data_IF_241076159467
#
_entry.id   IF_241076159467
#
_cell.length_a   1.000
_cell.length_b   1.000
_cell.length_c   1.000
_cell.angle_alpha   90.00
_cell.angle_beta   90.00
_cell.angle_gamma   90.00
#
_symmetry.space_group_name_H-M   'P 1'
#
loop_
_entity.id
_entity.type
_entity.pdbx_description
1 polymer ?
#
# COMPACT_ATOMS: atom_id res chain seq x y z
N UNK A 1 25.78 -11.44 7.78
CA UNK A 1 25.26 -11.95 6.36
C UNK A 1 23.51 -11.18 6.64
N UNK A 2 23.30 -10.31 6.18
CA UNK A 2 22.45 -9.68 6.47
C UNK A 2 20.67 -10.18 5.36
N UNK A 3 20.46 -11.00 6.36
CA UNK A 3 19.20 -11.95 6.11
C UNK A 3 18.00 -11.20 6.51
N UNK A 4 17.10 -10.71 5.12
CA UNK A 4 15.86 -10.74 5.52
C UNK A 4 14.99 -9.53 5.40
N UNK A 5 15.60 -7.93 6.14
CA UNK A 5 15.08 -7.02 5.85
C UNK A 5 13.83 -7.36 4.87
N UNK A 6 12.93 -6.18 4.62
CA UNK A 6 12.56 -5.62 3.58
C UNK A 6 12.72 -5.44 2.71
N UNK A 7 12.41 -5.42 1.12
CA UNK A 7 13.66 -4.59 0.16
C UNK A 7 13.42 -3.07 0.13
N UNK A 8 14.36 -2.60 1.41
CA UNK A 8 13.91 -1.29 1.56
C UNK A 8 14.84 -0.44 0.32
N UNK A 9 15.26 -0.70 -0.34
CA UNK A 9 16.19 -0.01 -1.55
C UNK A 9 15.44 -0.30 -3.19
N UNK A 10 14.70 -0.13 -3.24
CA UNK A 10 13.80 -0.74 -4.42
C UNK A 10 12.75 0.07 -4.97
N UNK A 11 11.81 0.71 -5.91
CA UNK A 11 10.59 1.06 -6.30
C UNK A 11 9.96 0.44 -5.47
N UNK A 12 8.83 0.89 -5.17
CA UNK A 12 7.62 0.43 -3.87
C UNK A 12 7.66 0.14 -2.48
N UNK A 13 9.20 0.36 -2.02
CA UNK A 13 9.76 0.74 -0.68
C UNK A 13 8.95 1.54 -0.25
N UNK A 14 8.72 1.05 1.21
CA UNK A 14 8.28 1.80 2.30
C UNK A 14 8.85 1.56 3.83
N UNK A 15 9.89 1.98 4.40
CA UNK A 15 10.38 1.42 5.16
C UNK A 15 11.01 2.91 6.31
N UNK A 16 11.26 2.57 7.23
CA UNK A 16 11.91 3.30 8.46
C UNK A 16 10.74 4.59 8.79
N UNK A 17 11.42 5.73 9.05
CA UNK A 17 10.43 6.66 9.24
C UNK A 17 9.69 7.58 8.02
N UNK A 18 8.54 7.60 7.69
CA UNK A 18 8.79 6.51 6.82
C UNK A 18 9.36 7.09 5.41
N UNK A 19 10.36 6.00 5.04
CA UNK A 19 10.96 6.76 3.56
C UNK A 19 10.10 6.05 2.55
N UNK A 20 10.05 6.37 1.74
CA UNK A 20 9.49 5.79 0.09
C UNK A 20 10.08 5.70 -0.54
N UNK A 21 10.72 4.63 -1.52
CA UNK A 21 11.20 4.71 -3.15
C UNK A 21 9.81 4.92 -4.08
N UNK A 22 9.74 5.80 -4.75
CA UNK A 22 8.84 6.25 -5.60
C UNK A 22 9.02 4.91 -6.79
N UNK A 23 7.51 5.09 -7.92
CA UNK A 23 8.11 3.56 -9.36
C UNK A 23 9.41 4.84 -10.16
N UNK A 24 9.52 5.82 -9.99
CA UNK A 24 10.45 6.71 -10.67
C UNK A 24 11.90 6.49 -10.28
N UNK A 25 12.01 5.18 -9.17
CA UNK A 25 12.98 4.90 -8.01
C UNK A 25 13.44 6.27 -7.90
N UNK A 26 12.70 7.23 -7.47
CA UNK A 26 13.16 8.90 -6.48
C UNK A 26 12.93 8.36 -4.91
N UNK A 27 14.35 8.20 -4.17
CA UNK A 27 13.62 8.52 -2.61
C UNK A 27 12.93 9.55 -2.36
N UNK A 28 12.16 9.76 -1.61
CA UNK A 28 11.16 10.79 -0.75
C UNK A 28 11.22 10.45 0.86
N UNK A 29 10.19 11.08 1.82
CA UNK A 29 9.95 11.18 2.87
C UNK A 29 8.13 11.71 2.70
N UNK A 30 7.59 10.94 3.72
CA UNK A 30 6.18 11.24 4.01
C UNK A 30 5.92 11.56 5.50
N UNK A 31 5.40 13.10 5.71
CA UNK A 31 5.10 13.01 7.19
C UNK A 31 4.08 13.33 7.85
N UNK A 32 3.61 12.27 7.53
CA UNK A 32 2.43 11.81 8.55
C UNK A 32 1.75 12.03 9.63
N UNK A 33 0.93 11.65 9.94
CA UNK A 33 0.78 11.96 11.59
C UNK A 33 1.04 10.71 12.61
N UNK A 34 0.83 10.94 13.64
CA UNK A 34 0.76 10.13 14.33
C UNK A 34 -1.02 9.65 14.62
N UNK A 35 -1.65 8.75 14.88
CA UNK A 35 -2.63 7.58 15.14
C UNK A 35 -3.53 7.88 14.32
N UNK A 36 -3.12 8.30 12.77
CA UNK A 36 -3.60 8.49 11.37
C UNK A 36 -3.81 7.04 10.48
N UNK A 37 -4.68 7.67 9.64
CA UNK A 37 -4.30 6.84 8.28
C UNK A 37 -4.16 7.47 7.13
N UNK A 38 -3.42 7.36 6.17
CA UNK A 38 -3.00 7.52 4.95
C UNK A 38 -3.19 7.41 3.88
N UNK A 39 -4.01 7.37 2.48
CA UNK A 39 -3.79 6.62 1.27
C UNK A 39 -2.61 6.54 0.62
N UNK A 40 -1.98 5.87 0.69
CA UNK A 40 -0.62 5.26 0.39
C UNK A 40 -0.60 4.93 -1.42
N UNK A 41 -1.91 4.30 -1.70
CA UNK A 41 -2.11 3.77 -3.01
C UNK A 41 -3.42 3.76 -3.74
N UNK A 42 -4.28 4.58 -4.86
CA UNK A 42 -5.72 4.32 -4.87
C UNK A 42 -5.61 4.27 -6.65
N UNK A 43 -5.89 3.46 -7.06
CA UNK A 43 -6.57 3.20 -8.24
C UNK A 43 -8.14 2.53 -8.40
N UNK A 44 -8.74 2.56 -10.05
CA UNK A 44 -9.96 1.87 -9.87
C UNK A 44 -9.74 0.32 -9.32
N UNK A 45 -8.65 -0.53 -9.43
CA UNK A 45 -8.82 -2.21 -8.72
C UNK A 45 -7.87 -2.16 -7.45
N UNK A 46 -7.63 -1.10 -7.25
CA UNK A 46 -6.68 -1.52 -5.51
C UNK A 46 -6.76 -0.10 -5.05
N UNK A 47 -6.95 -0.10 -3.80
CA UNK A 47 -6.60 0.96 -3.01
C UNK A 47 -5.69 0.49 -1.48
N UNK A 48 -5.19 1.27 -1.19
CA UNK A 48 -4.09 0.77 0.02
C UNK A 48 -4.19 1.89 0.94
N UNK A 49 -4.88 2.34 2.37
CA UNK A 49 -4.37 3.08 3.51
C UNK A 49 -3.27 1.97 4.40
N UNK A 50 -2.62 3.29 4.88
CA UNK A 50 -1.40 2.60 6.00
C UNK A 50 -1.80 3.87 7.09
N UNK A 51 -1.77 2.80 8.44
CA UNK A 51 -2.17 3.54 9.50
C UNK A 51 -0.60 3.99 10.72
N UNK A 52 -0.46 5.35 10.51
CA UNK A 52 0.77 5.50 10.86
C UNK A 52 0.98 5.72 12.36
N UNK A 53 2.05 4.81 13.29
CA UNK A 53 1.37 5.60 14.53
C UNK A 53 2.96 6.41 14.60
N UNK A 54 3.61 6.82 15.48
CA UNK A 54 4.53 7.91 16.02
C UNK A 54 5.00 8.61 17.12
N UNK A 55 5.80 9.05 17.11
CA UNK A 55 6.24 9.66 18.74
C UNK A 55 6.65 11.43 18.09
N UNK A 56 6.14 12.11 19.69
CA UNK A 56 6.25 13.27 19.58
C UNK A 56 6.46 13.85 21.25
N UNK A 57 7.80 14.56 21.09
CA UNK A 57 8.38 14.51 22.30
C UNK A 57 7.88 16.25 22.36
N UNK A 58 8.19 17.17 23.20
CA UNK A 58 8.28 18.48 23.35
C UNK A 58 9.25 19.43 22.76
N UNK A 59 10.32 18.94 22.49
CA UNK A 59 11.25 19.82 21.34
C UNK A 59 10.75 19.22 19.68
N UNK A 60 10.07 18.00 19.69
CA UNK A 60 9.86 18.27 17.78
C UNK A 60 8.70 18.99 17.86
N UNK A 61 9.70 19.59 16.77
CA UNK A 61 8.08 20.40 15.46
C UNK A 61 7.74 19.95 14.88
N UNK A 62 7.64 18.28 14.47
CA UNK A 62 6.99 17.31 13.56
C UNK A 62 6.81 16.10 14.59
N UNK A 63 5.69 15.22 14.18
CA UNK A 63 5.41 13.46 14.49
C UNK A 63 6.49 13.05 13.48
N UNK A 64 7.95 12.24 14.50
CA UNK A 64 8.11 11.08 13.75
C UNK A 64 7.24 9.45 14.02
N UNK A 65 7.17 9.20 12.70
CA UNK A 65 5.60 7.90 12.14
C UNK A 65 6.66 7.09 11.71
N UNK A 66 5.45 5.80 11.56
CA UNK A 66 6.27 4.74 11.04
C UNK A 66 4.74 4.06 10.57
N UNK A 67 4.56 3.26 9.58
CA UNK A 67 3.65 2.17 9.07
C UNK A 67 3.20 1.28 9.94
N UNK A 68 2.05 1.04 11.28
CA UNK A 68 1.88 -0.29 11.57
C UNK A 68 1.26 -1.23 11.28
N UNK A 69 -0.01 -0.73 10.14
CA UNK A 69 -0.75 -1.62 9.56
C UNK A 69 -1.25 -1.18 8.12
N UNK A 70 -1.52 -1.93 7.37
CA UNK A 70 -2.00 -1.55 6.05
C UNK A 70 -3.23 -2.43 6.05
N UNK A 71 -4.66 -1.24 5.27
CA UNK A 71 -5.46 -1.87 5.01
C UNK A 71 -5.61 -2.02 3.12
N UNK A 72 -5.62 -2.83 2.94
CA UNK A 72 -5.69 -3.01 1.29
C UNK A 72 -7.39 -3.33 0.79
N UNK A 73 -7.75 -2.95 -0.29
CA UNK A 73 -8.95 -3.21 -0.67
C UNK A 73 -8.79 -3.53 -2.53
N UNK A 74 -9.35 -4.44 -2.96
CA UNK A 74 -8.76 -4.92 -4.00
C UNK A 74 -9.98 -6.35 -4.92
N UNK A 75 -10.75 -5.71 -5.79
CA UNK A 75 -11.71 -6.21 -6.20
C UNK A 75 -13.07 -6.73 -4.98
N UNK A 76 -13.75 -7.81 -4.43
CA UNK A 76 -14.30 -7.86 -3.08
C UNK A 76 -14.03 -7.88 -2.15
N UNK A 77 -11.93 -7.85 -1.88
CA UNK A 77 -11.49 -8.20 -0.69
C UNK A 77 -11.36 -7.28 -0.09
N UNK A 78 -11.02 -7.50 1.64
CA UNK A 78 -10.38 -6.86 2.15
C UNK A 78 -9.19 -7.10 2.81
N UNK A 79 -8.17 -7.11 2.56
CA UNK A 79 -6.40 -7.53 3.62
C UNK A 79 -6.24 -6.39 4.60
N UNK A 80 -5.92 -7.11 5.61
CA UNK A 80 -5.50 -6.37 6.75
C UNK A 80 -3.99 -7.08 7.16
N UNK A 81 -2.77 -5.98 7.33
CA UNK A 81 -1.42 -6.43 7.65
C UNK A 81 -1.08 -5.50 8.71
N UNK A 82 -0.66 -6.27 9.98
CA UNK A 82 -0.44 -5.19 10.87
C UNK A 82 0.74 -5.97 12.16
N UNK A 83 1.53 -4.59 12.13
CA UNK A 83 2.71 -5.31 13.64
C UNK A 83 1.82 -5.01 14.52
N UNK A 84 1.63 -5.89 15.47
CA UNK A 84 1.45 -6.05 16.58
C UNK A 84 2.04 -4.91 17.77
N UNK A 85 0.98 -4.36 18.93
CA UNK A 85 2.46 -3.54 19.79
C UNK A 85 3.08 -4.06 20.86
N UNK A 86 3.99 -4.06 21.28
CA UNK A 86 4.89 -4.80 22.09
C UNK A 86 6.04 -3.77 23.04
N UNK A 87 5.96 -4.35 24.25
CA UNK A 87 6.87 -3.64 25.49
C UNK A 87 8.35 -3.87 25.16
N UNK A 88 8.55 -5.37 24.59
CA UNK A 88 10.24 -5.97 24.46
C UNK A 88 10.41 -6.39 22.73
N UNK A 89 11.11 -6.21 22.67
CA UNK A 89 11.90 -7.07 21.29
C UNK A 89 11.97 -8.26 21.48
N UNK A 90 11.52 -9.29 20.45
CA UNK A 90 12.35 -10.79 20.43
C UNK A 90 11.90 -11.21 19.43
N UNK A 91 13.20 -11.15 18.91
CA UNK A 91 13.11 -11.98 16.93
C UNK A 91 12.36 -13.53 17.25
N UNK A 92 11.98 -14.07 18.22
CA UNK A 92 11.36 -16.02 18.50
C UNK A 92 9.90 -15.03 18.18
N UNK A 93 9.21 -14.11 19.02
CA UNK A 93 7.59 -13.72 19.04
C UNK A 93 7.39 -12.99 17.76
N UNK A 94 6.25 -13.69 17.25
CA UNK A 94 5.70 -13.18 16.24
C UNK A 94 4.81 -12.37 16.02
N UNK A 95 4.96 -11.18 15.73
CA UNK A 95 4.58 -9.72 15.85
C UNK A 95 3.14 -9.42 14.85
N UNK A 96 3.46 -10.51 13.77
CA UNK A 96 2.56 -10.22 12.69
C UNK A 96 0.97 -10.37 12.90
N UNK A 97 0.12 -9.68 12.17
CA UNK A 97 -1.27 -10.31 12.46
C UNK A 97 -1.90 -9.26 11.12
N UNK A 98 -2.29 -10.97 10.31
CA UNK A 98 -3.13 -10.72 9.11
C UNK A 98 -4.93 -11.33 9.08
N UNK A 99 -5.23 -10.62 8.74
CA UNK A 99 -6.66 -10.97 7.98
C UNK A 99 -7.24 -10.74 7.04
N UNK A 100 -8.20 -11.57 6.23
CA UNK A 100 -8.74 -11.42 4.62
C UNK A 100 -10.13 -11.75 4.95
N UNK A 101 -10.46 -10.61 4.29
CA UNK A 101 -12.07 -10.72 4.49
C UNK A 101 -12.77 -10.62 6.12
N UNK A 102 -12.59 -10.37 6.87
CA UNK A 102 -12.45 -9.92 8.60
C UNK A 102 -12.41 -11.44 9.17
N UNK A 103 -11.99 -12.24 8.64
CA UNK A 103 -11.15 -13.49 9.06
C UNK A 103 -9.72 -13.98 9.26
N UNK A 104 -9.38 -14.05 10.28
CA UNK A 104 -8.02 -14.35 10.56
C UNK A 104 -7.41 -15.01 9.55
N UNK A 105 -5.53 -15.11 9.50
CA UNK A 105 -5.30 -16.20 8.59
C UNK A 105 -4.14 -16.62 9.47
N UNK A 106 -4.55 -18.03 10.27
CA UNK A 106 -3.32 -18.42 11.22
C UNK A 106 -2.31 -19.14 9.75
N UNK A 107 -0.74 -18.58 10.15
CA UNK A 107 0.16 -19.15 9.89
C UNK A 107 1.31 -19.99 10.60
N UNK A 108 1.42 -20.98 10.88
CA UNK A 108 2.57 -21.44 11.13
C UNK A 108 4.05 -20.61 11.26
N UNK A 109 4.64 -20.75 12.97
CA UNK A 109 5.93 -19.85 13.01
C UNK A 109 6.90 -20.96 11.81
N UNK A 110 7.13 -21.19 10.89
CA UNK A 110 8.06 -21.89 10.14
C UNK A 110 7.62 -20.97 8.65
N UNK A 111 9.37 -20.86 8.62
CA UNK A 111 9.54 -20.31 6.90
C UNK A 111 9.51 -21.48 5.88
N UNK A 112 8.23 -20.64 4.77
CA UNK A 112 8.27 -21.68 3.90
C UNK A 112 6.49 -22.06 4.40
N UNK A 113 6.01 -21.73 5.22
CA UNK A 113 4.44 -21.99 5.65
C UNK A 113 3.63 -21.30 5.05
N UNK A 114 2.71 -21.82 4.49
CA UNK A 114 2.29 -21.33 3.12
C UNK A 114 0.05 -21.21 3.57
N UNK A 115 -0.38 -20.38 3.12
CA UNK A 115 -1.88 -20.23 3.26
C UNK A 115 -2.43 -19.77 2.21
N UNK A 116 -3.22 -20.48 1.53
CA UNK A 116 -3.68 -19.99 -0.39
C UNK A 116 -5.60 -20.81 0.45
N UNK A 117 -6.20 -19.58 -0.44
CA UNK A 117 -7.26 -19.83 -0.33
C UNK A 117 -7.60 -20.48 -1.83
N UNK A 118 -8.05 -21.89 -2.09
CA UNK A 118 -8.00 -22.84 -3.75
C UNK A 118 -9.44 -22.95 -3.94
N UNK A 119 -10.36 -22.41 -2.72
CA UNK A 119 -11.63 -23.03 -3.27
C UNK A 119 -12.89 -21.68 -3.82
N UNK A 120 -12.02 -19.88 -3.18
CA UNK A 120 -13.34 -19.20 -3.53
C UNK A 120 -12.33 -17.58 -4.40
N UNK A 121 -11.43 -17.70 -3.97
CA UNK A 121 -10.64 -16.66 -3.98
C UNK A 121 -9.50 -16.58 -5.12
N UNK A 122 -9.49 -16.12 -6.48
CA UNK A 122 -8.47 -15.42 -7.03
C UNK A 122 -7.22 -15.82 -7.31
N UNK A 123 -6.39 -16.82 -6.31
CA UNK A 123 -5.23 -17.25 -6.05
C UNK A 123 -4.65 -16.49 -5.43
N UNK A 124 -4.90 -15.93 -4.47
CA UNK A 124 -4.41 -15.56 -3.30
C UNK A 124 -3.49 -16.07 -2.48
N UNK A 125 -2.51 -15.61 -2.32
CA UNK A 125 -1.15 -16.47 -1.97
C UNK A 125 -0.54 -16.18 -0.95
N UNK A 126 -0.27 -16.59 0.83
CA UNK A 126 0.21 -16.04 1.42
C UNK A 126 1.53 -17.05 2.15
N UNK A 127 2.71 -16.25 2.16
CA UNK A 127 3.62 -17.21 2.90
C UNK A 127 4.65 -16.07 3.84
N UNK A 128 5.19 -16.98 4.51
CA UNK A 128 6.35 -16.90 5.48
C UNK A 128 7.83 -16.72 4.68
N UNK A 129 7.79 -15.71 4.61
CA UNK A 129 9.46 -15.36 4.25
C UNK A 129 10.56 -15.76 4.94
N UNK A 130 10.54 -15.45 6.39
CA UNK A 130 10.93 -16.19 7.82
C UNK A 130 10.10 -17.24 9.00
N UNK A 131 11.03 -17.15 10.01
CA UNK A 131 10.27 -18.14 10.77
C UNK A 131 8.67 -17.59 11.29
N UNK A 132 9.17 -15.99 11.84
CA UNK A 132 8.34 -15.04 12.36
C UNK A 132 8.12 -13.74 12.04
N UNK A 133 7.79 -13.03 11.92
CA UNK A 133 7.26 -11.15 11.78
C UNK A 133 7.60 -11.28 10.05
N UNK A 134 7.60 -12.06 9.21
CA UNK A 134 8.23 -11.70 8.11
C UNK A 134 6.97 -12.35 7.05
N UNK A 135 6.20 -11.70 6.01
CA UNK A 135 5.24 -13.07 5.09
C UNK A 135 5.17 -12.09 3.59
N UNK A 136 5.27 -12.92 2.72
CA UNK A 136 4.86 -11.96 1.34
C UNK A 136 3.28 -12.75 0.73
N UNK A 137 3.10 -11.72 0.71
CA UNK A 137 1.89 -11.83 0.32
C UNK A 137 1.54 -11.82 -1.37
N UNK A 138 0.92 -12.61 -2.02
CA UNK A 138 0.64 -12.28 -3.46
C UNK A 138 -0.56 -12.28 -3.96
N UNK A 139 -1.32 -11.52 -4.78
CA UNK A 139 -2.60 -11.18 -5.65
C UNK A 139 -2.01 -11.49 -6.95
N UNK A 140 -2.41 -12.72 -7.65
CA UNK A 140 -2.30 -12.05 -9.00
C UNK A 140 -2.77 -11.54 -9.74
N UNK A 141 -1.98 -11.20 -10.67
CA UNK A 141 -2.56 -9.59 -11.85
C UNK A 141 -2.74 -8.33 -10.75
N UNK A 142 -2.52 -8.42 -9.60
CA UNK A 142 -2.62 -7.19 -9.67
C UNK A 142 -1.39 -6.19 -8.68
N UNK A 143 -1.35 -7.13 -7.52
CA UNK A 143 0.38 -6.85 -6.30
C UNK A 143 1.17 -7.92 -5.86
N UNK A 144 2.25 -7.55 -5.35
CA UNK A 144 3.14 -8.56 -4.28
C UNK A 144 3.38 -7.77 -3.23
N UNK A 145 3.70 -7.97 -1.94
CA UNK A 145 3.91 -7.56 -0.62
C UNK A 145 4.98 -8.27 0.13
N UNK A 146 6.23 -7.56 0.34
CA UNK A 146 7.04 -8.13 1.27
C UNK A 146 6.26 -7.45 2.49
N UNK A 147 5.92 -8.12 3.74
CA UNK A 147 5.72 -7.06 5.13
C UNK A 147 6.57 -7.81 5.92
N UNK A 148 7.68 -6.94 6.43
CA UNK A 148 8.13 -7.37 7.63
C UNK A 148 8.01 -6.97 8.76
N UNK A 149 7.74 -6.92 10.26
CA UNK A 149 7.79 -6.30 11.15
C UNK A 149 8.96 -5.84 12.29
N UNK A 150 9.53 -5.01 12.38
CA UNK A 150 10.46 -4.78 12.79
C UNK A 150 10.42 -3.94 13.88
N UNK A 151 11.71 -3.85 15.39
CA UNK A 151 11.14 -2.86 16.05
C UNK A 151 11.86 -1.57 15.51
N UNK A 152 11.81 -0.62 16.36
CA UNK A 152 12.69 0.59 16.50
C UNK A 152 13.97 0.52 17.23
N UNK A 153 14.69 0.72 16.87
CA UNK A 153 16.29 0.21 18.03
C UNK A 153 16.70 1.57 18.78
N UNK A 154 17.25 1.14 19.66
CA UNK A 154 18.04 2.31 20.49
C UNK A 154 18.78 3.23 20.04
N UNK A 155 19.43 1.93 19.28
CA UNK A 155 20.34 2.89 18.09
C UNK A 155 19.88 4.08 17.24
N UNK A 156 19.35 3.79 16.80
CA UNK A 156 18.01 4.71 15.15
C UNK A 156 17.84 5.59 16.63
N UNK A 157 17.01 5.08 18.01
CA UNK A 157 16.18 6.27 18.60
C UNK A 157 17.14 7.42 18.79
N UNK A 158 18.47 6.92 19.00
CA UNK A 158 19.99 7.81 19.64
C UNK A 158 20.46 8.70 18.40
N UNK A 159 20.69 8.14 16.71
CA UNK A 159 20.74 8.98 15.77
C UNK A 159 19.99 9.73 15.22
N UNK A 160 18.37 9.40 15.65
CA UNK A 160 17.15 10.35 15.25
C UNK A 160 16.82 11.34 16.04
N UNK A 161 17.48 10.95 17.37
CA UNK A 161 16.76 11.22 18.46
C UNK A 161 14.80 11.12 18.67
N UNK A 162 14.74 9.77 18.77
CA UNK A 162 13.29 10.16 18.53
C UNK A 162 12.81 9.81 19.80
N UNK A 163 13.65 9.68 21.45
CA UNK A 163 13.58 9.18 22.53
C UNK A 163 12.59 8.40 22.43
N UNK A 164 13.03 7.32 21.99
CA UNK A 164 12.46 5.82 22.04
C UNK A 164 13.22 5.09 23.57
N UNK A 165 12.54 4.94 24.58
CA UNK A 165 13.45 4.04 25.83
C UNK A 165 12.96 2.63 25.41
N UNK A 166 13.25 1.68 26.44
CA UNK A 166 13.11 0.01 26.29
C UNK A 166 11.35 -0.09 26.76
N UNK A 167 10.27 0.83 27.13
CA UNK A 167 9.12 0.74 28.13
C UNK A 167 8.27 1.11 26.82
N UNK A 168 8.45 1.24 25.53
CA UNK A 168 7.99 1.59 24.76
C UNK A 168 8.27 1.08 23.04
N UNK A 169 8.40 0.18 22.81
CA UNK A 169 9.32 -0.80 21.69
C UNK A 169 7.78 -0.99 20.77
N UNK A 170 8.42 0.13 19.65
CA UNK A 170 7.25 0.39 18.31
C UNK A 170 7.68 -0.52 17.53
N UNK A 171 6.41 -1.71 17.43
CA UNK A 171 6.92 -2.10 16.40
C UNK A 171 5.87 -2.00 15.02
N UNK A 172 6.93 -1.77 13.95
CA UNK A 172 5.98 -0.95 12.41
C UNK A 172 6.51 -2.03 11.55
N UNK A 173 6.06 -1.82 10.24
CA UNK A 173 5.63 -2.29 9.23
C UNK A 173 7.35 -2.16 8.39
N UNK A 174 8.75 -2.53 7.34
CA UNK A 174 9.41 -2.72 6.78
C UNK A 174 8.07 -3.41 4.99
N UNK A 175 7.97 -2.24 4.04
CA UNK A 175 7.59 -2.63 3.23
C UNK A 175 7.78 -2.90 2.03
N UNK A 176 7.27 -2.98 1.18
CA UNK A 176 8.11 -3.71 -0.35
C UNK A 176 7.06 -4.25 -1.40
N UNK A 177 6.53 -3.27 -1.56
CA UNK A 177 5.21 -3.96 -2.98
C UNK A 177 6.00 -3.82 -4.55
N UNK A 178 5.45 -4.78 -5.17
CA UNK A 178 5.17 -4.69 -6.47
C UNK A 178 3.95 -4.39 -7.36
N UNK A 179 4.21 -3.78 -8.29
CA UNK A 179 2.25 -3.53 -8.57
C UNK A 179 2.41 -4.41 -9.96
N UNK A 180 1.67 -5.09 -10.24
CA UNK A 180 1.23 -5.46 -11.73
C UNK A 180 0.55 -4.94 -12.79
N UNK A 181 -0.42 -4.47 -12.55
CA UNK A 181 -1.46 -3.31 -12.81
C UNK A 181 -2.41 -2.10 -12.56
N UNK A 182 -1.49 -1.32 -12.09
CA UNK A 182 -1.76 0.05 -12.19
C UNK A 182 -2.48 0.86 -13.57
N UNK A 183 -3.16 1.66 -13.25
CA UNK A 183 -3.61 2.75 -14.36
C UNK A 183 -2.57 3.62 -14.14
N UNK A 184 -2.68 4.06 -15.67
CA UNK A 184 -1.85 5.92 -15.63
C UNK A 184 -1.79 7.05 -14.46
N UNK A 185 -3.85 6.85 -14.06
CA UNK A 185 -4.43 7.78 -13.49
C UNK A 185 -4.28 7.15 -11.57
N UNK A 186 -3.09 6.46 -11.27
CA UNK A 186 -2.71 5.91 -9.56
C UNK A 186 -2.74 7.10 -9.61
N UNK A 187 -3.33 7.02 -7.72
CA UNK A 187 -2.91 8.27 -6.80
C UNK A 187 -2.54 7.65 -5.63
N UNK A 188 -2.47 8.55 -4.71
CA UNK A 188 -1.57 8.37 -3.21
C UNK A 188 -0.36 8.67 -3.02
N UNK A 189 0.03 8.61 -1.62
CA UNK A 189 1.67 9.15 -1.83
C UNK A 189 2.70 8.48 -2.22
N UNK A 190 2.27 7.18 -2.14
CA UNK A 190 3.48 6.32 -3.56
C UNK A 190 3.25 6.10 -5.00
N UNK A 191 1.35 5.98 -4.99
CA UNK A 191 0.85 5.57 -6.16
C UNK A 191 1.20 6.55 -7.20
N UNK A 192 1.01 7.63 -6.81
CA UNK A 192 1.19 9.34 -7.81
C UNK A 192 2.50 8.94 -8.59
N UNK A 193 3.61 8.34 -7.40
CA UNK A 193 4.93 8.18 -8.49
C UNK A 193 4.95 7.23 -10.03
N UNK A 194 3.79 6.17 -9.86
CA UNK A 194 3.90 5.20 -11.36
C UNK A 194 3.01 5.57 -11.69
N UNK A 195 1.93 6.71 -12.00
CA UNK A 195 1.32 7.47 -12.62
C UNK A 195 1.90 8.27 -14.42
N UNK A 196 1.43 8.01 -15.17
CA UNK A 196 2.47 8.13 -16.87
C UNK A 196 2.48 9.50 -16.80
N UNK A 197 1.80 10.43 -16.09
CA UNK A 197 2.22 11.82 -16.15
C UNK A 197 2.86 12.66 -15.23
N UNK A 198 3.32 11.67 -14.19
CA UNK A 198 4.30 12.10 -13.37
C UNK A 198 5.30 12.85 -13.17
N UNK A 199 5.33 13.67 -13.01
CA UNK A 199 6.70 14.99 -12.78
C UNK A 199 6.98 14.63 -11.01
N UNK A 200 8.46 14.61 -10.54
CA UNK A 200 8.73 14.20 -9.33
C UNK A 200 9.05 15.55 -8.91
N UNK A 201 8.28 16.20 -7.68
CA UNK A 201 8.33 17.50 -7.16
C UNK A 201 9.46 17.22 -5.66
N UNK A 202 9.84 16.32 -5.75
CA UNK A 202 11.03 15.99 -4.86
C UNK A 202 12.05 16.64 -4.93
N UNK A 203 12.63 17.73 -3.78
CA UNK A 203 13.83 18.40 -4.05
C UNK A 203 15.18 17.95 -4.51
N UNK A 204 15.43 17.84 -5.50
CA UNK A 204 16.75 16.99 -6.00
C UNK A 204 17.87 17.82 -4.91
N UNK A 205 18.75 16.97 -4.41
CA UNK A 205 20.19 17.75 -3.56
C UNK A 205 20.01 17.67 -2.13
N UNK A 206 18.76 17.36 -1.91
CA UNK A 206 18.26 17.55 -0.39
C UNK A 206 18.47 16.11 0.18
N UNK A 207 18.95 15.86 0.92
CA UNK A 207 19.53 14.21 1.59
C UNK A 207 17.82 13.60 1.50
N UNK A 208 16.63 14.37 2.64
CA UNK A 208 15.63 14.36 2.91
C UNK A 208 14.40 14.64 2.39
N UNK A 209 14.10 14.51 0.90
CA UNK A 209 13.06 15.44 0.59
C UNK A 209 11.48 14.66 0.77
N UNK A 210 10.94 15.59 1.19
CA UNK A 210 9.45 15.71 1.73
C UNK A 210 8.64 15.51 0.21
N UNK A 211 7.40 14.42 0.05
CA UNK A 211 6.64 15.09 -1.07
C UNK A 211 5.23 14.28 -0.33
N UNK A 212 4.73 15.50 -0.41
CA UNK A 212 2.58 15.40 0.00
C UNK A 212 2.24 16.06 1.00
N UNK A 213 1.18 16.83 1.51
CA UNK A 213 0.84 16.44 2.88
C UNK A 213 0.19 15.95 3.16
N UNK A 214 -0.46 15.72 5.00
CA UNK A 214 -1.34 15.38 5.56
C UNK A 214 -2.95 15.45 5.16
N UNK A 215 -3.19 16.45 4.55
CA UNK A 215 -4.34 17.22 4.13
C UNK A 215 -4.85 15.71 2.65
N UNK A 216 -4.36 15.97 1.74
CA UNK A 216 -4.18 15.47 0.53
C UNK A 216 -4.44 13.96 0.52
N UNK A 217 -4.03 13.14 1.58
CA UNK A 217 -3.95 11.74 1.67
C UNK A 217 -4.92 11.24 3.07
N UNK A 218 -5.32 12.42 3.96
CA UNK A 218 -5.39 11.65 5.09
C UNK A 218 -6.85 11.12 4.48
N UNK A 219 -7.47 9.55 5.24
CA UNK A 219 -8.43 8.92 5.50
C UNK A 219 -8.89 8.85 6.68
N UNK A 220 -10.33 8.70 6.48
CA UNK A 220 -11.27 8.55 7.79
C UNK A 220 -10.70 7.39 9.02
N UNK A 221 -10.64 6.00 8.14
CA UNK A 221 -10.07 4.77 8.47
C UNK A 221 -9.11 4.24 7.59
N UNK A 222 -9.07 2.99 8.18
CA UNK A 222 -8.01 1.86 7.21
C UNK A 222 -8.26 1.34 6.13
N UNK A 223 -10.15 1.31 5.85
CA UNK A 223 -10.56 0.94 4.49
C UNK A 223 -11.41 1.93 4.20
N UNK A 224 -11.21 3.26 4.83
CA UNK A 224 -12.01 3.60 3.61
C UNK A 224 -11.65 4.41 3.02
N UNK A 225 -12.55 5.01 1.64
CA UNK A 225 -12.00 5.61 0.56
C UNK A 225 -11.86 6.60 0.14
N UNK A 226 -12.01 7.61 0.96
CA UNK A 226 -12.63 8.70 1.25
C UNK A 226 -11.36 9.97 0.96
N UNK A 227 -9.79 9.75 0.99
CA UNK A 227 -8.49 10.43 0.15
C UNK A 227 -9.01 11.25 -0.63
N UNK A 228 -8.43 12.68 -0.86
CA UNK A 228 -9.15 13.39 -1.57
C UNK A 228 -8.71 13.27 -2.87
N UNK A 229 -7.79 12.19 -3.08
CA UNK A 229 -7.05 11.37 -4.38
C UNK A 229 -7.98 10.54 -4.67
N UNK A 230 -8.52 10.24 -3.69
CA UNK A 230 -9.41 8.66 -4.13
C UNK A 230 -10.00 8.80 -5.34
N UNK A 231 -9.03 7.34 -6.30
CA UNK A 231 -9.35 6.69 -7.78
C UNK A 231 -10.44 5.30 -7.61
N UNK A 232 -10.66 4.71 -6.59
CA UNK A 232 -11.23 3.34 -6.06
C UNK A 232 -12.38 3.53 -6.07
N UNK A 233 -12.67 2.60 -7.15
CA UNK A 233 -14.06 1.92 -7.37
C UNK A 233 -14.10 0.63 -7.17
N UNK A 234 -15.26 0.00 -5.87
CA UNK A 234 -15.52 -1.12 -5.77
C UNK A 234 -16.35 -1.02 -7.15
N UNK A 235 -16.23 -2.19 -7.91
CA UNK A 235 -16.99 -2.92 -8.62
C UNK A 235 -18.27 -3.34 -8.14
N UNK A 236 -19.02 -2.45 -8.15
CA UNK A 236 -20.40 -2.81 -7.45
C UNK A 236 -21.29 -3.48 -8.62
N UNK A 237 -21.79 -4.33 -7.99
CA UNK A 237 -22.87 -5.43 -8.91
C UNK A 237 -23.67 -4.60 -9.58
N UNK A 238 -24.03 -4.78 -10.64
CA UNK A 238 -24.31 -4.31 -11.86
C UNK A 238 -25.39 -3.07 -11.95
N UNK A 239 -24.83 -2.22 -11.56
CA UNK A 239 -25.57 -0.46 -12.19
C UNK A 239 -24.52 0.28 -12.91
N UNK A 240 -24.88 0.47 -13.77
CA UNK A 240 -23.89 1.32 -15.54
C UNK A 240 -23.87 2.62 -14.91
N UNK A 241 -22.77 3.49 -15.20
CA UNK A 241 -23.00 4.52 -15.96
C UNK A 241 -21.78 4.59 -17.26
N UNK A 242 -22.66 4.50 -18.30
CA UNK A 242 -22.23 4.69 -19.42
C UNK A 242 -21.77 6.08 -19.48
N UNK A 243 -20.77 6.37 -20.30
CA UNK A 243 -20.52 7.66 -20.90
C UNK A 243 -20.00 7.38 -22.44
N UNK A 244 -19.41 5.96 -22.65
CA UNK A 244 -19.08 6.06 -23.90
C UNK A 244 -19.79 4.86 -24.48
N UNK A 245 -20.75 4.16 -24.28
CA UNK A 245 -21.66 3.18 -24.52
C UNK A 245 -22.92 3.92 -25.30
N UNK A 246 -23.28 5.49 -25.34
CA UNK A 246 -24.13 6.06 -25.35
C UNK A 246 -24.13 6.56 -26.76
N UNK A 247 -22.86 6.69 -27.31
CA UNK A 247 -22.37 7.64 -28.19
C UNK A 247 -22.46 6.72 -29.41
N UNK A 248 -22.54 4.96 -29.21
CA UNK A 248 -22.84 4.28 -30.36
C UNK A 248 -23.79 3.50 -30.53
N UNK A 249 -24.98 3.75 -29.71
CA UNK A 249 -26.51 3.78 -29.42
C UNK A 249 -27.39 3.71 -30.22
N UNK A 250 -26.64 4.90 -30.81
CA UNK A 250 -27.15 5.86 -32.27
C UNK A 250 -27.06 5.42 -33.82
N UNK A 251 -26.20 4.94 -33.92
CA UNK A 251 -25.67 4.36 -35.13
C UNK A 251 -26.31 3.23 -35.72
N UNK A 252 -27.73 3.53 -37.14
CA UNK A 252 -27.88 2.62 -37.63
C UNK A 252 -27.18 2.26 -38.72
N UNK A 253 -26.47 0.93 -39.10
CA UNK A 253 -25.87 0.79 -40.35
C UNK A 253 -26.81 -0.06 -40.94
N UNK A 254 -26.88 0.16 -42.44
CA UNK A 254 -27.22 -0.51 -43.36
C UNK A 254 -26.71 -1.18 -44.39
N UNK A 255 -26.89 -2.18 -44.90
CA UNK A 255 -26.17 -2.72 -45.85
C UNK A 255 -26.90 -2.50 -47.26
N UNK A 256 -26.10 -1.88 -47.94
CA UNK A 256 -26.52 -1.19 -49.23
C UNK A 256 -26.56 -2.76 -50.18
N UNK A 257 -26.93 -3.31 -51.32
CA UNK A 257 -26.91 -4.46 -51.84
C UNK A 257 -26.22 -4.44 -53.56
N UNK A 258 -25.76 -3.14 -53.08
CA UNK A 258 -24.82 -3.06 -54.90
C UNK A 258 -23.52 -2.46 -54.20
N UNK A 259 -22.39 -2.84 -53.25
CA UNK A 259 -21.71 -2.73 -53.31
C UNK A 259 -20.76 -2.74 -51.84
N UNK A 260 -19.89 -3.15 -51.94
CA UNK A 260 -18.71 -3.95 -50.63
C UNK A 260 -18.46 -2.61 -49.97
N UNK A 261 -18.91 -2.00 -49.03
CA UNK A 261 -18.98 -1.22 -47.71
C UNK A 261 -20.11 -1.01 -47.00
N UNK A 262 -19.85 -1.02 -45.80
CA UNK A 262 -21.16 -1.06 -44.77
C UNK A 262 -20.74 0.52 -44.49
N UNK A 263 -21.60 1.68 -44.80
CA UNK A 263 -21.67 2.62 -44.13
C UNK A 263 -22.55 3.44 -42.99
N UNK A 264 -22.05 3.73 -41.68
CA UNK A 264 -22.96 4.06 -40.82
C UNK A 264 -22.47 5.36 -40.79
N UNK A 265 -23.96 5.69 -40.46
CA UNK A 265 -24.57 7.67 -39.56
C UNK A 265 -24.37 7.65 -38.92
N UNK A 266 -24.19 8.81 -38.24
CA UNK A 266 -24.87 9.37 -37.09
C UNK A 266 -26.08 10.25 -37.12
#
# INVERSE_FOLDING_TARGET
>A
MIVGKADCNRPGAVCQDPKFIGGDGITFYFHGKKDRDFCIVTDSNLHINAHFIGRRNVDMKRDFTWVQSLGILFGSHKLFISARKTSTWDDANDRLYISLDDETILLPNQEGATWSNSTSYEGIAISRSRKTNAVEIEVPGNFKIKAVVVPITEKESMIHKYGITQEDCFAHLDLSFKFYALSGNVSGVLGQTYGNNYVSRAKMGVAMPVLGGDKEFASSSIFATDCEVARFSRELDGKESSVEAAAYANMSCGNDMEGQGVVCKR
#
